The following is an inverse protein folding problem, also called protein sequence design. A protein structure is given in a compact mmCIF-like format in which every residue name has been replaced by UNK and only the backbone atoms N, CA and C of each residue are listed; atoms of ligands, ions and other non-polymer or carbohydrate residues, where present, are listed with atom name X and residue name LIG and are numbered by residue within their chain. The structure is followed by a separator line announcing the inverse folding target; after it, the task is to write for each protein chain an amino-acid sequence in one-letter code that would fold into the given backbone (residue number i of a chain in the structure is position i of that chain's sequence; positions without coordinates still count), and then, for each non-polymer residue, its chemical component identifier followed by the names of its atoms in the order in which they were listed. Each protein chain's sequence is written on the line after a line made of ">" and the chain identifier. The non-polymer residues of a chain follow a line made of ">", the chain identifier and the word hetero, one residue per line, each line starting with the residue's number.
data_IF_240529616535
#
_entry.id   IF_240529616535
#
_cell.length_a   1.000
_cell.length_b   1.000
_cell.length_c   1.000
_cell.angle_alpha   90.00
_cell.angle_beta   90.00
_cell.angle_gamma   90.00
#
_symmetry.space_group_name_H-M   'P 1'
#
loop_
_entity.id
_entity.type
_entity.pdbx_description
1 polymer ?
#
# COMPACT_ATOMS: atom_id res chain seq x y z
N UNK A 1 -10.84 -14.57 29.24
CA UNK A 1 -9.52 -14.30 28.96
C UNK A 1 -9.20 -14.60 27.38
N UNK A 2 -8.84 -14.06 27.09
CA UNK A 2 -7.80 -13.89 25.39
C UNK A 2 -7.22 -15.35 25.43
N UNK A 3 -7.30 -16.13 24.21
CA UNK A 3 -6.72 -17.51 24.31
C UNK A 3 -4.94 -16.83 24.41
N UNK A 4 -3.69 -17.73 24.77
CA UNK A 4 -2.66 -17.11 24.62
C UNK A 4 -2.30 -16.93 23.58
N UNK A 5 -2.65 -17.66 22.52
CA UNK A 5 -2.07 -17.94 21.05
C UNK A 5 -3.11 -16.60 20.29
N UNK A 6 -3.95 -16.25 20.81
CA UNK A 6 -4.42 -14.77 20.47
C UNK A 6 -3.36 -13.25 20.43
N UNK A 7 -2.77 -13.56 21.53
CA UNK A 7 -1.79 -12.37 22.10
C UNK A 7 -0.68 -12.72 21.21
N UNK A 8 0.06 -13.78 20.99
CA UNK A 8 0.91 -13.40 20.18
C UNK A 8 0.82 -12.89 18.74
N UNK A 9 -0.40 -13.27 18.30
CA UNK A 9 -0.94 -12.92 17.01
C UNK A 9 -1.14 -10.94 16.71
N UNK A 10 -1.77 -10.63 18.37
CA UNK A 10 -2.07 -9.34 18.55
C UNK A 10 -0.85 -8.44 18.36
N UNK A 11 0.52 -9.25 18.96
CA UNK A 11 2.18 -8.71 18.90
C UNK A 11 2.84 -8.45 17.73
N UNK A 12 2.35 -8.77 16.60
CA UNK A 12 2.34 -9.41 15.30
C UNK A 12 4.23 -10.57 15.46
N UNK A 13 4.07 -11.10 16.46
CA UNK A 13 5.00 -12.59 16.58
C UNK A 13 4.73 -13.50 15.60
N UNK A 14 5.98 -13.92 15.14
CA UNK A 14 6.42 -14.36 14.10
C UNK A 14 6.13 -15.87 14.52
N UNK A 15 5.26 -16.66 13.75
CA UNK A 15 5.43 -17.89 13.83
C UNK A 15 6.83 -18.66 14.71
N UNK A 16 6.87 -19.45 15.59
CA UNK A 16 8.02 -19.54 16.81
C UNK A 16 9.08 -20.32 15.56
N UNK A 17 8.29 -20.84 14.65
CA UNK A 17 9.09 -21.41 13.60
C UNK A 17 9.54 -21.13 12.58
N UNK A 18 9.63 -19.23 12.38
CA UNK A 18 10.17 -18.81 11.56
C UNK A 18 11.88 -18.17 11.68
N UNK A 19 12.69 -18.77 10.51
CA UNK A 19 13.89 -18.05 10.54
C UNK A 19 14.26 -16.94 10.30
N UNK A 20 14.59 -15.85 10.42
CA UNK A 20 14.79 -14.97 9.85
C UNK A 20 16.51 -14.31 9.37
N UNK A 21 17.38 -15.55 9.86
CA UNK A 21 18.52 -15.71 9.26
C UNK A 21 18.75 -16.47 7.63
N UNK A 22 17.14 -16.78 7.17
CA UNK A 22 16.79 -17.65 5.74
C UNK A 22 16.51 -16.45 4.98
N UNK A 23 17.01 -16.19 3.52
CA UNK A 23 16.40 -15.48 3.10
C UNK A 23 14.35 -15.65 3.06
N UNK A 24 14.15 -14.17 2.41
CA UNK A 24 12.28 -14.70 2.63
C UNK A 24 11.88 -15.06 1.35
N UNK A 25 11.57 -16.28 1.58
CA UNK A 25 11.19 -16.73 0.13
C UNK A 25 9.57 -15.87 -0.45
N UNK A 26 9.71 -16.20 -1.63
CA UNK A 26 8.79 -16.11 -2.80
C UNK A 26 8.05 -17.66 -2.49
N UNK A 27 6.94 -17.99 -2.31
CA UNK A 27 6.22 -19.66 -2.21
C UNK A 27 6.00 -19.74 -3.97
N UNK A 28 6.04 -20.70 -4.30
CA UNK A 28 5.83 -21.12 -5.80
C UNK A 28 4.47 -21.94 -5.73
N UNK A 29 3.60 -21.74 -6.70
CA UNK A 29 2.31 -21.91 -6.95
C UNK A 29 2.25 -23.73 -6.51
N UNK A 30 3.42 -24.48 -6.64
CA UNK A 30 3.46 -25.71 -7.13
C UNK A 30 3.06 -26.17 -5.32
N UNK A 31 3.75 -25.78 -4.43
CA UNK A 31 3.69 -25.95 -3.18
C UNK A 31 4.57 -27.44 -2.59
N UNK A 32 5.63 -27.65 -3.30
CA UNK A 32 6.42 -28.93 -3.32
C UNK A 32 7.84 -28.93 -1.96
N UNK A 33 8.14 -29.86 -1.85
CA UNK A 33 8.98 -29.63 -0.56
C UNK A 33 8.59 -28.90 0.54
N UNK A 34 9.50 -27.81 0.70
CA UNK A 34 9.58 -26.47 1.90
C UNK A 34 9.43 -25.51 1.27
N UNK A 35 8.58 -25.26 0.42
CA UNK A 35 7.54 -24.29 0.00
C UNK A 35 6.76 -23.48 0.86
N UNK A 36 7.14 -22.52 1.53
CA UNK A 36 6.01 -22.09 2.41
C UNK A 36 4.44 -21.31 1.89
N UNK A 37 3.78 -21.83 2.08
CA UNK A 37 1.98 -22.09 1.65
C UNK A 37 1.69 -20.92 2.70
N UNK A 38 0.89 -19.76 2.38
CA UNK A 38 0.15 -18.72 3.02
C UNK A 38 -0.93 -19.76 3.23
N UNK A 39 -1.27 -18.96 4.97
CA UNK A 39 -2.56 -19.87 5.33
C UNK A 39 -3.26 -18.75 5.63
N UNK A 40 -4.51 -19.12 4.64
CA UNK A 40 -5.30 -17.80 4.38
C UNK A 40 -6.63 -17.77 5.59
N UNK A 41 -6.29 -18.76 6.28
CA UNK A 41 -7.55 -19.02 7.45
C UNK A 41 -6.92 -17.71 8.58
N UNK A 42 -5.14 -18.55 8.75
CA UNK A 42 -4.45 -17.80 9.59
C UNK A 42 -4.50 -16.29 9.29
N UNK A 43 -4.10 -16.15 8.15
CA UNK A 43 -4.12 -14.45 7.69
C UNK A 43 -5.33 -13.49 7.57
N UNK A 44 -6.54 -14.21 7.80
CA UNK A 44 -7.83 -13.65 7.81
C UNK A 44 -8.37 -13.25 9.50
N UNK A 45 -7.74 -14.46 10.42
CA UNK A 45 -7.79 -14.48 11.64
C UNK A 45 -6.92 -12.92 12.55
N UNK A 46 -6.00 -13.33 11.96
CA UNK A 46 -4.96 -11.94 12.20
C UNK A 46 -5.55 -10.51 11.89
N UNK A 47 -6.20 -10.24 10.60
CA UNK A 47 -6.47 -9.09 10.39
C UNK A 47 -7.60 -8.79 11.06
N UNK A 48 -8.93 -9.78 11.58
CA UNK A 48 -9.60 -9.21 12.33
C UNK A 48 -9.49 -9.08 13.66
N UNK A 49 -8.04 -10.05 13.91
CA UNK A 49 -7.81 -10.17 15.36
C UNK A 49 -6.35 -8.46 15.68
N UNK A 50 -6.48 -8.18 14.51
CA UNK A 50 -5.69 -6.60 14.36
C UNK A 50 -7.05 -5.72 14.74
N UNK A 51 -7.77 -5.50 13.61
CA UNK A 51 -8.52 -4.64 13.96
C UNK A 51 -9.18 -4.77 15.30
N UNK A 52 -9.77 -5.62 16.27
CA UNK A 52 -10.40 -5.72 17.62
C UNK A 52 -9.52 -5.09 18.15
N UNK A 53 -8.20 -5.52 18.39
CA UNK A 53 -7.10 -4.53 19.09
C UNK A 53 -7.36 -3.30 19.15
N UNK A 54 -7.33 -2.65 17.98
CA UNK A 54 -7.00 -1.18 17.31
C UNK A 54 -8.91 -0.74 17.95
N UNK A 55 -9.38 -1.26 17.31
CA UNK A 55 -11.10 -0.68 18.11
C UNK A 55 -10.81 -0.85 19.48
N UNK A 56 -10.19 -1.97 20.48
CA UNK A 56 -10.37 -1.46 22.07
C UNK A 56 -9.63 -0.21 22.02
N UNK A 57 -8.49 0.09 21.87
CA UNK A 57 -7.48 1.05 21.73
C UNK A 57 -8.18 2.21 21.67
N UNK A 58 -8.88 2.01 20.89
CA UNK A 58 -9.89 3.35 19.97
C UNK A 58 -10.63 3.47 21.23
N UNK A 59 -11.33 4.72 21.14
CA UNK A 59 -13.12 5.40 21.62
C UNK A 59 -14.09 5.26 20.91
N UNK A 60 -13.62 4.33 20.01
CA UNK A 60 -14.59 3.75 18.93
C UNK A 60 -15.62 2.73 19.43
N UNK A 61 -16.97 2.77 19.21
CA UNK A 61 -17.72 1.56 19.84
C UNK A 61 -17.84 0.38 18.19
N UNK A 62 -17.27 1.36 16.99
CA UNK A 62 -17.51 -0.02 15.88
C UNK A 62 -16.63 1.01 14.60
N UNK A 63 -15.57 0.33 13.67
CA UNK A 63 -15.49 1.08 12.48
C UNK A 63 -16.67 0.82 11.09
N UNK A 64 -16.59 1.58 10.66
CA UNK A 64 -17.52 1.73 9.07
C UNK A 64 -16.74 1.85 8.08
N UNK A 65 -16.31 0.79 7.20
CA UNK A 65 -15.53 1.03 6.66
C UNK A 65 -15.66 1.18 4.81
N UNK A 66 -15.70 2.44 4.38
CA UNK A 66 -15.58 2.29 2.03
C UNK A 66 -14.29 1.87 1.90
N UNK A 67 -13.69 2.24 2.15
CA UNK A 67 -12.18 2.07 2.00
C UNK A 67 -12.51 0.67 1.48
N UNK A 68 -11.63 0.17 0.00
CA UNK A 68 -11.46 -1.27 0.03
C UNK A 68 -10.55 -2.04 0.65
N UNK A 69 -9.16 -1.40 0.65
CA UNK A 69 -8.72 -2.20 1.40
C UNK A 69 -8.51 -2.63 3.08
N UNK A 70 -9.70 -1.86 4.04
CA UNK A 70 -10.16 -1.61 5.13
C UNK A 70 -11.08 -3.01 5.23
N UNK A 71 -12.01 -2.50 3.95
CA UNK A 71 -12.92 -3.65 3.75
C UNK A 71 -12.28 -4.89 3.56
N UNK A 72 -11.54 -5.09 2.63
CA UNK A 72 -10.99 -6.53 2.28
C UNK A 72 -10.37 -6.71 4.04
N UNK A 73 -9.26 -5.79 4.46
CA UNK A 73 -8.89 -6.18 5.86
C UNK A 73 -9.54 -7.25 6.70
N UNK A 74 -10.90 -6.22 6.60
CA UNK A 74 -11.42 -6.84 8.01
C UNK A 74 -12.62 -8.52 7.54
N UNK A 75 -12.86 -8.11 6.41
CA UNK A 75 -13.53 -9.21 5.43
C UNK A 75 -12.98 -10.43 4.79
N UNK A 76 -11.80 -10.14 4.04
CA UNK A 76 -11.49 -10.78 3.68
C UNK A 76 -12.10 -10.93 2.08
N UNK A 77 -13.18 -10.53 1.68
CA UNK A 77 -13.73 -10.00 0.30
C UNK A 77 -13.00 -9.36 -0.46
N UNK A 78 -13.16 -9.52 -2.07
CA UNK A 78 -12.95 -9.03 -3.13
C UNK A 78 -14.03 -8.60 -4.17
N UNK A 79 -13.98 -7.44 -4.75
CA UNK A 79 -14.65 -7.19 -5.96
C UNK A 79 -13.49 -6.13 -7.02
N UNK A 80 -13.21 -6.69 -8.23
CA UNK A 80 -12.48 -6.13 -9.19
C UNK A 80 -12.74 -4.82 -8.96
N UNK A 81 -13.14 -4.42 -10.38
CA UNK A 81 -12.73 -2.71 -10.73
C UNK A 81 -14.10 -1.93 -10.19
N UNK A 82 -15.12 -2.48 -9.60
CA UNK A 82 -16.03 -1.92 -8.36
C UNK A 82 -15.66 -1.42 -7.41
N UNK A 83 -14.00 -1.62 -7.39
CA UNK A 83 -13.70 -1.25 -6.10
C UNK A 83 -13.66 -0.17 -5.96
N UNK A 84 -13.14 1.03 -7.12
CA UNK A 84 -13.50 2.54 -7.36
C UNK A 84 -14.69 3.23 -7.39
N UNK A 85 -15.98 1.79 -7.17
CA UNK A 85 -17.35 2.40 -6.86
C UNK A 85 -17.35 2.48 -5.25
N UNK A 86 -17.25 3.42 -4.09
CA UNK A 86 -17.13 2.93 -3.01
C UNK A 86 -18.44 2.73 -2.24
N UNK A 87 -19.36 3.93 -2.72
CA UNK A 87 -20.51 3.77 -2.23
C UNK A 87 -21.47 2.48 -2.06
N UNK A 88 -21.17 1.68 -2.85
CA UNK A 88 -22.33 0.38 -3.05
C UNK A 88 -21.96 -0.79 -2.31
N UNK A 89 -20.44 -0.77 -1.63
CA UNK A 89 -19.88 -1.57 -1.09
C UNK A 89 -18.97 -1.09 0.54
N UNK A 90 -19.69 -1.37 1.18
CA UNK A 90 -19.20 -1.05 2.64
C UNK A 90 -19.44 -2.31 3.42
N UNK A 91 -18.66 -2.35 4.79
CA UNK A 91 -18.20 -2.90 6.05
C UNK A 91 -18.81 -2.70 7.18
N UNK A 92 -19.09 -3.44 8.30
CA UNK A 92 -19.50 -2.54 9.45
C UNK A 92 -18.72 -3.93 10.73
N UNK A 93 -17.63 -3.23 11.39
CA UNK A 93 -17.24 -4.56 12.65
C UNK A 93 -17.07 -3.45 13.76
N UNK A 94 -17.65 -3.93 15.07
CA UNK A 94 -17.99 -3.60 15.95
C UNK A 94 -16.99 -4.35 17.39
N UNK A 95 -16.17 -5.26 16.96
CA UNK A 95 -15.49 -5.94 17.64
C UNK A 95 -15.82 -7.34 18.85
N UNK A 96 -16.91 -7.27 18.68
CA UNK A 96 -17.71 -7.99 19.56
C UNK A 96 -18.42 -9.82 18.57
N UNK A 97 -18.47 -9.23 17.50
CA UNK A 97 -18.95 -9.97 16.28
C UNK A 97 -18.26 -10.37 15.18
N UNK A 98 -18.70 -10.93 14.23
CA UNK A 98 -17.76 -10.70 13.16
C UNK A 98 -18.51 -10.33 11.98
N UNK A 99 -17.63 -9.09 11.34
CA UNK A 99 -17.84 -8.31 9.89
C UNK A 99 -19.17 -7.98 9.06
N UNK A 100 -20.01 -7.43 9.29
CA UNK A 100 -20.95 -7.09 8.15
C UNK A 100 -21.11 -6.46 6.77
N UNK A 101 -20.74 -7.14 5.75
CA UNK A 101 -20.56 -6.51 4.64
C UNK A 101 -21.71 -6.36 3.43
N UNK A 102 -21.63 -5.28 3.20
CA UNK A 102 -22.56 -4.76 1.83
C UNK A 102 -21.80 -5.31 0.67
N UNK A 103 -22.39 -5.34 0.06
CA UNK A 103 -22.11 -5.42 -1.48
C UNK A 103 -22.99 -4.95 -2.92
N UNK A 104 -22.54 -4.93 -3.98
CA UNK A 104 -23.63 -4.43 -5.08
C UNK A 104 -24.60 -6.22 -5.06
N UNK A 105 -25.69 -5.75 -5.52
CA UNK A 105 -26.64 -7.03 -4.73
C UNK A 105 -26.36 -8.07 -5.06
N UNK A 106 -26.18 -8.36 -6.54
CA UNK A 106 -25.60 -9.97 -6.90
C UNK A 106 -24.14 -10.12 -6.40
N UNK A 107 -23.84 -9.34 -6.19
CA UNK A 107 -21.63 -9.74 -5.58
C UNK A 107 -22.20 -10.05 -3.93
N UNK A 108 -22.99 -9.43 -3.32
CA UNK A 108 -23.69 -9.74 -1.76
C UNK A 108 -24.03 -11.30 -1.81
N UNK A 109 -24.62 -11.84 -2.88
CA UNK A 109 -25.43 -13.20 -3.11
C UNK A 109 -24.12 -14.14 -3.54
N UNK A 110 -23.15 -13.85 -4.49
CA UNK A 110 -21.93 -14.25 -4.33
C UNK A 110 -21.03 -14.66 -3.18
N UNK A 111 -20.96 -13.82 -2.28
CA UNK A 111 -20.03 -14.11 -1.47
C UNK A 111 -21.05 -14.75 -0.13
N UNK A 112 -22.07 -14.76 -0.09
CA UNK A 112 -23.10 -15.91 0.40
C UNK A 112 -22.54 -17.41 -0.35
N UNK A 113 -22.41 -17.52 -1.03
CA UNK A 113 -22.30 -18.64 -1.70
C UNK A 113 -20.34 -19.10 -1.64
N UNK A 114 -19.82 -18.51 -1.90
CA UNK A 114 -18.14 -18.74 -2.61
C UNK A 114 -17.22 -17.61 -1.31
N UNK A 115 -17.62 -16.99 -0.21
CA UNK A 115 -16.68 -16.76 0.77
C UNK A 115 -17.17 -17.76 2.31
N UNK A 116 -16.86 -18.98 2.32
CA UNK A 116 -17.50 -19.53 3.37
C UNK A 116 -16.89 -19.21 4.65
N UNK A 117 -15.85 -18.26 4.68
CA UNK A 117 -15.30 -17.67 6.13
C UNK A 117 -16.09 -16.35 6.56
N UNK A 118 -17.03 -16.05 5.65
CA UNK A 118 -17.91 -15.19 5.80
C UNK A 118 -19.48 -15.61 6.58
N UNK A 119 -20.20 -14.91 7.72
CA UNK A 119 -21.17 -15.49 7.77
C UNK A 119 -22.33 -15.09 6.73
N UNK A 120 -23.07 -16.27 6.01
CA UNK A 120 -23.95 -15.91 5.14
C UNK A 120 -24.94 -14.90 5.49
N UNK A 121 -25.36 -14.78 6.72
CA UNK A 121 -26.38 -13.62 7.43
C UNK A 121 -26.01 -11.89 7.45
N UNK A 122 -24.75 -12.23 7.38
CA UNK A 122 -23.93 -10.75 7.64
C UNK A 122 -23.42 -10.51 6.10
N UNK A 123 -23.78 -11.01 4.64
CA UNK A 123 -23.54 -11.12 3.92
C UNK A 123 -24.83 -9.77 3.15
N UNK A 124 -25.21 -8.88 2.83
CA UNK A 124 -26.02 -7.73 2.66
C UNK A 124 -26.05 -6.91 1.07
N UNK A 125 -27.12 -6.83 0.35
CA UNK A 125 -27.48 -6.05 -0.89
C UNK A 125 -26.87 -4.57 -0.34
N UNK A 126 -26.04 -3.49 -0.52
CA UNK A 126 -25.41 -2.09 -0.19
C UNK A 126 -26.48 -1.83 -1.18
N UNK A 127 -27.14 -0.69 -0.47
CA UNK A 127 -28.61 -0.03 -0.59
C UNK A 127 -28.17 1.32 -1.48
N UNK A 128 -27.15 1.86 -1.80
CA UNK A 128 -26.58 3.19 -2.21
C UNK A 128 -26.09 3.09 -3.29
N UNK A 129 -25.98 3.92 -4.41
CA UNK A 129 -25.86 4.18 -5.59
C UNK A 129 -24.68 4.76 -5.90
N UNK A 130 -24.23 4.48 -6.93
CA UNK A 130 -22.63 4.10 -8.02
C UNK A 130 -21.76 6.18 -7.79
N UNK A 131 -21.01 6.40 -6.84
CA UNK A 131 -20.42 7.44 -6.48
C UNK A 131 -20.79 8.90 -6.84
N UNK A 132 -22.48 8.69 -5.70
CA UNK A 132 -23.32 9.80 -6.13
C UNK A 132 -24.25 10.05 -7.13
N UNK A 133 -23.81 8.99 -8.07
CA UNK A 133 -25.36 9.02 -9.35
C UNK A 133 -26.76 8.62 -8.60
N UNK A 134 -26.79 8.10 -7.23
CA UNK A 134 -27.92 8.40 -7.10
C UNK A 134 -28.66 9.67 -6.08
N UNK A 135 -29.48 10.42 -6.26
CA UNK A 135 -29.22 11.54 -5.57
C UNK A 135 -30.26 11.41 -4.04
N UNK A 136 -30.16 12.01 -3.26
CA UNK A 136 -30.24 11.86 -1.88
C UNK A 136 -31.87 11.66 -1.62
N UNK A 137 -32.63 12.39 -2.37
CA UNK A 137 -34.19 11.80 -2.35
C UNK A 137 -34.32 10.49 -2.64
N UNK A 138 -33.95 9.65 -3.46
CA UNK A 138 -34.31 8.40 -3.38
C UNK A 138 -33.90 7.43 -2.15
N UNK A 139 -34.07 8.59 -1.08
CA UNK A 139 -33.81 7.95 0.55
C UNK A 139 -32.75 6.62 0.76
N UNK A 140 -31.82 6.23 -0.16
CA UNK A 140 -31.27 4.89 -0.02
C UNK A 140 -29.75 5.58 1.01
N UNK A 141 -29.53 6.61 0.89
CA UNK A 141 -28.37 6.80 2.12
C UNK A 141 -29.22 6.63 3.92
N UNK A 142 -30.41 7.47 3.89
CA UNK A 142 -31.54 7.46 4.65
C UNK A 142 -31.60 5.81 5.13
N UNK A 143 -31.91 4.99 4.63
CA UNK A 143 -32.16 3.82 4.71
C UNK A 143 -30.90 2.93 5.29
N UNK A 144 -29.88 3.07 4.43
CA UNK A 144 -28.56 2.97 5.06
C UNK A 144 -28.34 3.02 6.37
N UNK A 145 -28.27 4.41 6.35
CA UNK A 145 -27.74 4.88 7.77
C UNK A 145 -28.87 4.58 8.91
N UNK A 146 -30.37 4.04 8.90
CA UNK A 146 -31.27 3.86 10.19
C UNK A 146 -30.85 2.28 10.09
N UNK A 147 -30.59 1.17 8.55
CA UNK A 147 -29.75 -0.86 9.09
C UNK A 147 -28.47 0.14 9.81
N UNK A 148 -27.81 0.12 9.58
CA UNK A 148 -26.39 0.92 10.32
C UNK A 148 -27.00 0.89 11.54
N UNK A 149 -27.71 1.72 12.13
CA UNK A 149 -28.09 2.34 13.71
C UNK A 149 -28.60 1.23 14.27
N UNK A 150 -29.49 0.46 13.67
CA UNK A 150 -29.78 -0.63 14.36
C UNK A 150 -29.14 -1.89 14.77
N UNK A 151 -28.34 -2.20 13.69
CA UNK A 151 -27.11 -3.15 14.05
C UNK A 151 -25.93 -3.01 14.90
N UNK A 152 -25.90 -1.57 14.80
CA UNK A 152 -25.23 -0.79 16.42
C UNK A 152 -25.23 -1.04 17.62
N UNK A 153 -27.26 -1.19 17.62
CA UNK A 153 -27.89 -1.13 19.02
C UNK A 153 -28.35 -2.76 18.95
N UNK A 154 -28.25 -3.35 17.86
CA UNK A 154 -28.04 -4.80 18.24
C UNK A 154 -26.72 -5.30 19.27
N UNK A 155 -25.60 -5.01 18.73
CA UNK A 155 -24.17 -5.03 19.02
C UNK A 155 -24.29 -4.35 20.40
N UNK A 156 -25.00 -3.77 20.84
CA UNK A 156 -24.94 -2.65 22.14
C UNK A 156 -23.43 -1.54 21.75
N UNK A 157 -23.53 -1.12 20.99
CA UNK A 157 -22.21 -0.14 20.83
C UNK A 157 -22.97 1.05 20.23
N UNK A 158 -24.36 1.62 20.33
CA UNK A 158 -24.91 2.28 19.50
C UNK A 158 -24.88 3.83 20.15
N UNK A 159 -24.26 4.00 21.68
CA UNK A 159 -24.25 5.24 22.42
C UNK A 159 -22.71 5.40 22.33
N UNK A 160 -21.61 4.56 21.58
CA UNK A 160 -20.59 5.06 21.44
C UNK A 160 -20.07 5.62 20.40
N UNK A 161 -18.96 6.74 19.72
CA UNK A 161 -18.85 6.88 18.56
C UNK A 161 -18.40 5.89 17.22
N UNK A 162 -18.91 6.32 15.94
CA UNK A 162 -18.85 5.35 15.27
C UNK A 162 -17.49 6.12 14.22
N UNK A 163 -16.90 5.16 13.95
CA UNK A 163 -15.11 5.31 13.38
C UNK A 163 -16.23 5.21 11.98
N UNK A 164 -15.83 6.20 10.89
CA UNK A 164 -15.89 6.43 9.65
C UNK A 164 -14.41 6.38 8.88
N UNK A 165 -14.02 5.70 8.06
CA UNK A 165 -13.03 5.94 7.22
C UNK A 165 -13.06 6.85 6.33
N UNK A 166 -13.59 6.95 4.64
CA UNK A 166 -14.31 7.45 4.14
C UNK A 166 -14.98 7.53 3.58
N UNK A 167 -16.04 8.67 3.53
CA UNK A 167 -17.00 8.18 2.98
C UNK A 167 -17.49 9.72 1.98
N UNK A 168 -18.75 9.79 1.31
CA UNK A 168 -19.44 10.74 0.33
C UNK A 168 -20.14 11.53 1.36
N UNK A 169 -20.24 12.47 1.72
CA UNK A 169 -20.76 13.75 2.01
C UNK A 169 -22.53 13.00 2.49
N UNK A 170 -23.01 12.81 1.42
CA UNK A 170 -24.56 12.55 1.84
C UNK A 170 -24.10 11.15 2.47
N UNK A 171 -23.81 10.56 2.68
CA UNK A 171 -23.92 9.31 3.36
C UNK A 171 -23.29 9.31 5.15
N UNK A 172 -22.38 10.42 5.05
CA UNK A 172 -21.66 11.26 6.24
C UNK A 172 -23.03 11.82 7.00
N UNK A 173 -23.88 12.99 6.08
CA UNK A 173 -24.73 13.35 6.41
C UNK A 173 -25.97 12.83 7.30
N UNK A 174 -26.16 11.68 6.29
CA UNK A 174 -27.41 10.49 6.88
C UNK A 174 -27.35 9.73 7.90
N UNK A 175 -25.64 9.41 8.32
CA UNK A 175 -25.53 8.88 9.27
C UNK A 175 -25.31 10.07 10.76
N UNK A 176 -25.33 10.94 10.73
CA UNK A 176 -25.26 12.05 11.38
C UNK A 176 -26.76 12.65 11.69
N UNK A 177 -27.71 12.18 10.78
CA UNK A 177 -28.95 12.63 10.81
C UNK A 177 -30.46 11.56 11.43
N UNK A 178 -28.94 10.40 11.56
CA UNK A 178 -29.75 9.17 12.77
C UNK A 178 -29.62 9.49 13.86
N UNK A 179 -28.59 10.43 14.36
CA UNK A 179 -28.09 10.73 15.41
C UNK A 179 -26.84 9.55 15.63
N UNK A 180 -25.76 9.39 14.77
CA UNK A 180 -24.65 8.79 15.13
C UNK A 180 -23.59 9.36 15.73
N UNK A 181 -22.90 9.73 16.60
CA UNK A 181 -21.79 10.46 16.45
C UNK A 181 -20.72 10.00 15.67
N UNK A 182 -19.86 10.93 14.74
CA UNK A 182 -19.26 10.24 14.13
C UNK A 182 -17.25 10.75 13.94
N UNK A 183 -16.67 9.79 13.99
CA UNK A 183 -14.92 10.09 14.19
C UNK A 183 -14.59 9.31 13.33
N UNK A 184 -12.82 9.90 12.83
CA UNK A 184 -12.55 9.12 12.42
C UNK A 184 -11.77 7.92 12.66
N UNK A 185 -12.36 6.83 11.77
CA UNK A 185 -11.78 5.65 11.76
C UNK A 185 -10.41 4.92 11.25
N UNK A 186 -10.28 5.53 10.02
CA UNK A 186 -9.37 5.52 9.04
C UNK A 186 -7.79 5.34 10.19
N UNK A 187 -7.68 6.61 11.51
CA UNK A 187 -6.97 5.93 12.23
C UNK A 187 -6.57 4.61 13.06
N UNK A 188 -7.50 4.14 12.95
CA UNK A 188 -7.88 3.20 13.54
C UNK A 188 -7.49 1.90 12.52
N UNK A 189 -7.92 2.05 11.86
CA UNK A 189 -7.53 1.20 10.47
C UNK A 189 -6.34 1.20 10.00
N UNK A 190 -5.45 2.10 10.01
CA UNK A 190 -4.40 2.00 10.17
C UNK A 190 -3.20 1.63 10.92
N UNK A 191 -3.62 1.63 12.62
CA UNK A 191 -2.97 1.18 13.51
C UNK A 191 -3.11 -0.31 13.41
N UNK A 192 -4.71 -0.66 13.19
CA UNK A 192 -4.40 -2.58 12.91
C UNK A 192 -3.66 -2.91 11.62
N UNK A 193 -3.71 -2.18 10.57
CA UNK A 193 -2.54 -2.90 9.26
C UNK A 193 -1.51 -2.43 9.62
N UNK A 194 -0.64 -1.47 10.27
CA UNK A 194 0.77 -1.20 10.75
C UNK A 194 1.74 -2.64 10.67
N UNK A 195 1.56 -3.47 11.63
CA UNK A 195 2.08 -4.45 11.50
C UNK A 195 1.88 -5.40 11.19
N UNK A 196 2.69 -6.23 10.18
CA UNK A 196 1.77 -7.37 9.66
C UNK A 196 2.54 -8.65 10.28
N UNK A 197 1.81 -9.95 9.74
CA UNK A 197 2.06 -10.97 10.01
C UNK A 197 2.27 -11.86 8.64
N UNK A 198 3.41 -13.30 9.28
CA UNK A 198 4.28 -13.77 8.21
C UNK A 198 3.23 -13.97 6.69
N UNK A 199 2.02 -13.92 6.74
CA UNK A 199 1.26 -14.37 5.70
C UNK A 199 1.23 -13.31 4.59
N UNK A 200 1.34 -12.06 5.64
CA UNK A 200 1.40 -11.06 4.87
C UNK A 200 2.94 -10.31 4.14
N UNK A 201 3.61 -10.36 5.08
CA UNK A 201 5.10 -10.43 4.62
C UNK A 201 5.36 -11.04 3.42
N UNK A 202 4.95 -12.36 3.11
CA UNK A 202 5.12 -13.39 2.11
C UNK A 202 4.36 -13.02 0.95
N UNK A 203 3.15 -12.63 1.16
CA UNK A 203 2.42 -12.29 -0.01
C UNK A 203 3.25 -10.72 -0.53
N UNK A 204 3.33 -9.42 0.32
CA UNK A 204 4.49 -8.53 -0.22
C UNK A 204 6.03 -8.90 -0.43
N UNK A 205 6.60 -10.16 -0.17
CA UNK A 205 7.74 -10.30 -0.79
C UNK A 205 7.35 -11.02 -2.42
N UNK A 206 6.08 -11.49 -2.78
CA UNK A 206 6.11 -12.48 -4.01
C UNK A 206 5.39 -10.74 -4.45
N UNK A 207 5.01 -9.56 -4.23
CA UNK A 207 4.28 -8.96 -5.11
C UNK A 207 5.20 -7.89 -5.27
N UNK A 208 7.05 -8.18 -4.57
CA UNK A 208 7.98 -7.27 -5.19
C UNK A 208 8.59 -7.85 -6.29
N UNK A 209 8.38 -9.48 -5.89
CA UNK A 209 9.26 -10.37 -7.21
C UNK A 209 8.20 -10.32 -8.25
N UNK A 210 7.21 -10.04 -8.56
CA UNK A 210 6.64 -10.07 -9.78
C UNK A 210 7.04 -8.85 -10.10
N UNK A 211 7.47 -7.37 -9.32
CA UNK A 211 7.85 -6.35 -10.23
C UNK A 211 9.11 -6.48 -10.80
N UNK A 212 10.22 -7.23 -9.97
CA UNK A 212 11.60 -7.53 -10.40
C UNK A 212 11.29 -8.06 -11.54
N UNK A 213 10.72 -9.07 -12.06
CA UNK A 213 10.33 -9.57 -13.20
C UNK A 213 9.85 -9.11 -14.06
N UNK A 214 9.12 -7.47 -13.82
CA UNK A 214 8.67 -6.78 -14.80
C UNK A 214 9.95 -5.77 -15.16
N UNK A 215 10.23 -5.26 -14.15
CA UNK A 215 11.98 -4.54 -14.22
C UNK A 215 12.72 -4.86 -15.68
N UNK A 216 13.80 -6.39 -14.91
CA UNK A 216 13.88 -7.44 -15.96
C UNK A 216 13.51 -7.50 -17.59
N UNK A 217 12.39 -7.49 -17.60
CA UNK A 217 11.60 -6.92 -19.14
C UNK A 217 11.92 -5.62 -19.79
N UNK A 218 11.50 -4.44 -18.53
CA UNK A 218 11.93 -3.30 -18.91
C UNK A 218 13.11 -2.82 -19.60
N UNK A 219 14.26 -3.63 -18.81
CA UNK A 219 16.00 -3.44 -19.10
C UNK A 219 15.98 -4.14 -20.32
N UNK A 220 15.57 -5.16 -20.47
CA UNK A 220 15.53 -5.51 -21.86
C UNK A 220 15.11 -4.87 -23.09
N UNK A 221 14.27 -4.06 -22.84
CA UNK A 221 13.20 -3.59 -23.90
C UNK A 221 13.69 -2.55 -24.10
N UNK A 222 13.94 -1.56 -23.11
CA UNK A 222 14.29 -0.40 -23.02
C UNK A 222 15.25 0.17 -24.38
N UNK A 223 14.96 0.78 -25.26
CA UNK A 223 16.03 1.24 -26.15
C UNK A 223 15.40 2.28 -27.17
N UNK A 224 16.57 3.35 -28.09
CA UNK A 224 16.29 4.74 -28.62
C UNK A 224 15.38 4.07 -29.18
N UNK A 225 13.96 5.06 -29.87
CA UNK A 225 12.78 4.84 -30.40
C UNK A 225 11.69 4.34 -29.92
N UNK A 226 11.36 3.23 -28.96
CA UNK A 226 10.93 3.03 -28.12
C UNK A 226 10.11 4.46 -27.28
N UNK A 227 8.15 4.34 -26.96
CA UNK A 227 7.73 5.19 -26.60
C UNK A 227 7.83 5.05 -24.67
N UNK A 228 7.60 6.10 -23.87
CA UNK A 228 6.78 6.15 -22.24
C UNK A 228 5.59 4.82 -22.90
N UNK A 229 4.74 4.98 -23.35
CA UNK A 229 3.49 4.40 -23.17
C UNK A 229 3.90 2.86 -23.39
N UNK A 230 4.61 2.36 -24.63
CA UNK A 230 4.78 0.98 -25.17
C UNK A 230 5.61 0.58 -23.97
N UNK A 231 6.33 0.95 -23.27
CA UNK A 231 6.97 0.56 -22.19
C UNK A 231 6.04 0.09 -20.78
N UNK A 232 4.98 1.07 -20.83
CA UNK A 232 3.82 1.03 -19.55
C UNK A 232 3.38 -0.48 -20.25
N UNK A 233 2.71 -0.15 -21.34
CA UNK A 233 2.15 -1.49 -22.28
C UNK A 233 2.93 -2.97 -22.17
N UNK A 234 4.06 -2.89 -22.03
CA UNK A 234 4.55 -3.74 -21.68
C UNK A 234 4.77 -4.26 -20.04
N UNK A 235 5.35 -3.69 -19.66
CA UNK A 235 5.08 -3.98 -18.19
C UNK A 235 4.06 -4.18 -17.38
N UNK A 236 2.63 -4.11 -18.04
CA UNK A 236 1.88 -3.65 -17.22
C UNK A 236 1.06 -5.26 -18.25
N UNK A 237 1.72 -5.67 -19.07
CA UNK A 237 1.18 -7.53 -19.77
C UNK A 237 2.50 -8.37 -18.60
N UNK A 238 3.51 -7.91 -18.31
CA UNK A 238 4.44 -9.37 -17.96
C UNK A 238 3.74 -9.26 -16.64
N UNK A 239 3.14 -8.30 -15.71
CA UNK A 239 2.58 -7.88 -14.68
C UNK A 239 1.38 -9.03 -14.69
N UNK A 240 0.36 -8.89 -15.20
CA UNK A 240 -0.85 -9.85 -15.13
C UNK A 240 -0.34 -11.16 -15.70
N UNK A 241 0.17 -11.24 -16.74
CA UNK A 241 0.88 -12.75 -16.66
C UNK A 241 1.80 -13.28 -15.96
N UNK A 242 2.28 -12.75 -15.14
CA UNK A 242 3.05 -12.94 -13.79
C UNK A 242 1.59 -13.32 -12.13
N UNK A 243 1.21 -12.81 -12.68
CA UNK A 243 -0.31 -12.91 -11.53
C UNK A 243 -0.69 -12.20 -10.64
N UNK A 244 -0.44 -10.30 -10.93
CA UNK A 244 -1.06 -9.77 -10.71
C UNK A 244 -2.47 -9.72 -10.66
N UNK A 245 -3.42 -9.01 -9.68
CA UNK A 245 -4.77 -8.71 -9.53
C UNK A 245 -5.31 -7.55 -10.12
N UNK A 246 -3.88 -6.29 -10.02
CA UNK A 246 -4.46 -4.93 -10.31
C UNK A 246 -3.15 -4.47 -10.38
N UNK A 247 -2.74 -4.09 -11.74
CA UNK A 247 -1.99 -2.88 -11.98
C UNK A 247 -2.60 -1.36 -11.87
N UNK A 248 -1.73 -1.00 -10.62
CA UNK A 248 -2.50 0.27 -10.19
C UNK A 248 -1.96 1.84 -11.04
N UNK A 249 -0.44 1.57 -11.23
CA UNK A 249 -0.19 2.63 -11.94
C UNK A 249 1.02 2.07 -12.24
N UNK A 250 2.14 2.71 -13.75
CA UNK A 250 3.03 2.92 -14.10
C UNK A 250 3.15 3.97 -14.41
N UNK A 251 3.90 4.58 -13.39
CA UNK A 251 4.80 6.18 -13.85
C UNK A 251 6.37 5.59 -15.15
N UNK A 252 6.41 6.21 -16.04
CA UNK A 252 7.71 6.11 -17.01
C UNK A 252 7.49 7.56 -17.66
N UNK A 253 8.76 8.27 -17.08
CA UNK A 253 9.06 9.29 -17.01
C UNK A 253 10.75 9.49 -17.84
N UNK A 254 11.10 10.42 -19.20
CA UNK A 254 12.71 10.56 -18.79
C UNK A 254 13.04 11.52 -19.59
N UNK A 255 14.01 11.42 -19.63
CA UNK A 255 15.39 13.02 -20.19
C UNK A 255 14.94 14.00 -19.69
N UNK A 256 14.25 15.35 -19.78
CA UNK A 256 14.18 16.30 -19.19
C UNK A 256 12.90 16.58 -18.44
N UNK A 257 12.15 15.49 -18.38
CA UNK A 257 11.16 15.47 -17.66
C UNK A 257 10.83 14.55 -16.20
N UNK A 258 12.35 14.03 -15.96
CA UNK A 258 12.11 13.54 -14.64
C UNK A 258 12.89 14.47 -13.61
N UNK A 259 12.98 15.62 -13.63
CA UNK A 259 13.29 16.22 -13.00
C UNK A 259 12.59 18.41 -13.20
N UNK A 260 11.34 18.55 -12.43
CA UNK A 260 10.75 17.71 -11.15
C UNK A 260 10.42 16.94 -11.78
N UNK A 261 9.65 14.96 -11.02
CA UNK A 261 9.25 14.40 -11.96
C UNK A 261 7.36 14.77 -11.94
N UNK A 262 6.49 14.06 -12.98
CA UNK A 262 5.04 14.05 -12.53
C UNK A 262 5.40 12.65 -12.62
N UNK A 263 3.95 12.72 -12.14
CA UNK A 263 3.38 10.52 -11.41
C UNK A 263 2.32 10.39 -12.77
N UNK A 264 3.41 10.19 -13.96
CA UNK A 264 2.70 9.73 -15.26
C UNK A 264 3.44 8.99 -16.17
N UNK A 265 2.75 9.06 -17.54
CA UNK A 265 3.79 8.58 -18.70
C UNK A 265 2.87 9.40 -19.61
N UNK A 266 3.73 9.31 -21.11
CA UNK A 266 3.22 9.73 -22.49
C UNK A 266 3.65 9.18 -23.49
N UNK A 267 3.33 9.67 -24.49
CA UNK A 267 3.77 8.85 -25.76
C UNK A 267 5.49 9.41 -26.39
N UNK A 268 6.27 10.07 -25.32
CA UNK A 268 7.82 10.84 -25.94
C UNK A 268 8.42 9.32 -25.97
N UNK A 269 9.42 9.29 -26.97
CA UNK A 269 10.62 8.53 -27.30
C UNK A 269 11.56 9.14 -26.40
N UNK A 270 12.10 7.51 -26.05
CA UNK A 270 13.40 7.63 -25.26
C UNK A 270 14.40 8.08 -26.73
N UNK A 271 15.35 8.62 -26.37
CA UNK A 271 16.79 8.93 -27.19
C UNK A 271 17.54 8.41 -26.37
N UNK A 272 18.91 8.59 -27.17
CA UNK A 272 19.93 8.43 -26.29
C UNK A 272 20.48 8.94 -25.53
N UNK A 273 20.71 8.77 -24.60
CA UNK A 273 21.76 9.46 -23.37
C UNK A 273 20.35 9.50 -22.21
N UNK A 274 19.10 9.51 -22.73
CA UNK A 274 18.10 10.21 -22.06
C UNK A 274 17.89 8.57 -20.47
N UNK A 275 17.75 9.83 -19.01
CA UNK A 275 17.66 9.15 -18.01
C UNK A 275 16.15 8.86 -18.43
N UNK A 276 15.92 7.39 -17.92
CA UNK A 276 14.41 7.05 -17.49
C UNK A 276 13.88 6.55 -16.26
N UNK A 277 13.06 7.08 -15.56
CA UNK A 277 12.63 6.24 -13.93
C UNK A 277 11.72 5.61 -14.31
N UNK A 278 11.17 4.69 -14.11
CA UNK A 278 9.51 4.04 -13.57
C UNK A 278 9.41 3.73 -12.38
N UNK A 279 8.13 3.88 -11.80
CA UNK A 279 7.46 3.55 -10.76
C UNK A 279 6.33 2.32 -11.10
N UNK A 280 6.24 1.61 -10.69
CA UNK A 280 5.50 0.16 -10.53
C UNK A 280 4.88 -0.02 -9.43
N UNK A 281 3.26 0.29 -9.65
CA UNK A 281 2.78 -0.17 -8.73
C UNK A 281 1.51 -0.91 -8.81
N UNK A 282 1.49 -2.71 -8.50
CA UNK A 282 0.89 -3.28 -8.59
C UNK A 282 0.41 -4.13 -7.00
N UNK A 283 -0.72 -4.85 -7.14
CA UNK A 283 -0.80 -5.82 -6.11
C UNK A 283 -0.88 -7.73 -6.33
N UNK A 284 -0.82 -7.95 -5.80
CA UNK A 284 -0.80 -9.53 -5.93
C UNK A 284 -1.63 -9.90 -4.32
N UNK A 285 -2.75 -10.71 -5.04
CA UNK A 285 -3.58 -11.01 -4.30
C UNK A 285 -3.88 -9.52 -2.87
N UNK A 286 -4.33 -8.87 -3.27
CA UNK A 286 -4.32 -7.39 -3.05
C UNK A 286 -3.21 -6.30 -2.46
N UNK A 287 -1.88 -7.51 -1.87
CA UNK A 287 -0.75 -6.57 -1.59
C UNK A 287 -0.22 -6.12 -2.29
N UNK A 288 0.57 -4.37 -2.47
CA UNK A 288 0.66 -3.80 -3.08
C UNK A 288 2.29 -3.96 -3.12
N UNK A 289 2.85 -3.71 -4.01
CA UNK A 289 4.22 -3.05 -4.21
C UNK A 289 4.43 -1.48 -5.11
N UNK A 290 5.24 -1.03 -4.36
CA UNK A 290 5.48 0.13 -5.44
C UNK A 290 6.95 0.33 -4.99
N UNK A 291 8.26 0.77 -6.15
CA UNK A 291 8.93 0.85 -6.22
C UNK A 291 9.47 1.61 -7.62
N UNK A 292 10.57 2.49 -7.34
CA UNK A 292 10.89 3.37 -8.46
C UNK A 292 12.53 2.44 -8.59
N UNK A 293 13.08 2.57 -10.27
CA UNK A 293 14.01 2.06 -10.99
C UNK A 293 14.51 3.44 -11.90
N UNK A 294 15.80 4.15 -11.60
CA UNK A 294 16.53 4.59 -12.65
C UNK A 294 17.32 3.68 -13.46
N UNK A 295 17.32 3.89 -14.74
CA UNK A 295 17.92 3.29 -15.97
C UNK A 295 18.38 4.48 -17.33
N UNK A 296 19.38 4.41 -17.61
CA UNK A 296 19.63 5.28 -18.67
C UNK A 296 19.53 4.41 -20.18
N UNK A 297 19.43 5.14 -21.43
CA UNK A 297 19.32 4.75 -22.44
C UNK A 297 20.41 5.04 -23.10
N UNK A 298 21.38 3.85 -23.67
CA UNK A 298 22.35 3.71 -24.49
C UNK A 298 23.86 4.27 -23.80
N UNK A 299 23.87 5.43 -23.18
CA UNK A 299 24.73 5.91 -22.37
C UNK A 299 24.13 6.78 -21.31
N UNK A 300 25.19 7.49 -20.40
CA UNK A 300 24.80 8.68 -19.41
C UNK A 300 26.11 9.80 -19.60
N UNK A 301 25.58 10.86 -18.70
CA UNK A 301 26.60 11.98 -18.19
C UNK A 301 27.18 11.71 -17.60
N UNK A 302 28.09 12.31 -16.88
CA UNK A 302 28.98 12.13 -15.23
C UNK A 302 27.80 12.91 -14.41
N UNK A 303 26.89 13.70 -14.93
CA UNK A 303 25.94 14.32 -14.28
C UNK A 303 25.03 13.24 -13.73
N UNK A 304 24.42 12.44 -14.34
CA UNK A 304 23.77 11.65 -14.13
C UNK A 304 24.10 10.57 -13.11
N UNK A 305 25.28 10.06 -13.77
CA UNK A 305 25.85 9.12 -13.06
C UNK A 305 26.08 9.77 -11.37
N UNK A 306 26.61 11.00 -11.23
CA UNK A 306 26.56 11.56 -9.93
C UNK A 306 25.50 11.64 -9.42
N UNK A 307 23.75 12.03 -10.03
CA UNK A 307 22.78 11.78 -9.60
C UNK A 307 22.31 10.93 -8.81
N UNK A 308 22.69 9.60 -9.45
CA UNK A 308 21.76 8.00 -9.12
C UNK A 308 23.27 7.89 -8.23
N UNK A 309 24.41 8.07 -8.05
CA UNK A 309 25.13 7.52 -6.44
C UNK A 309 24.68 8.39 -5.18
N UNK A 310 24.45 9.62 -5.73
CA UNK A 310 23.62 10.48 -4.19
C UNK A 310 22.82 9.73 -3.57
N UNK A 311 21.61 9.72 -4.78
CA UNK A 311 20.29 9.07 -4.67
C UNK A 311 20.41 7.48 -3.69
N UNK A 312 21.60 6.82 -4.27
CA UNK A 312 21.95 5.45 -3.88
C UNK A 312 22.43 6.07 -2.28
N UNK A 313 23.31 6.69 -2.23
CA UNK A 313 23.99 6.71 -0.97
C UNK A 313 23.04 7.62 0.58
N UNK A 314 21.97 8.19 -0.45
CA UNK A 314 21.11 8.80 0.84
C UNK A 314 20.01 7.83 1.06
N UNK A 315 19.66 6.50 -0.12
CA UNK A 315 18.78 5.16 0.40
C UNK A 315 19.47 4.60 1.71
N UNK A 316 21.03 4.05 0.91
CA UNK A 316 21.81 2.96 2.05
C UNK A 316 22.15 3.55 3.48
N UNK A 317 22.10 4.51 3.68
CA UNK A 317 22.04 5.51 4.46
C UNK A 317 20.35 5.00 5.66
N UNK A 318 19.35 5.37 4.87
CA UNK A 318 18.18 5.56 5.42
C UNK A 318 17.67 3.55 5.49
N UNK A 319 18.10 3.04 4.85
CA UNK A 319 18.23 1.69 5.15
C UNK A 319 18.63 0.96 6.11
N UNK A 320 19.78 1.55 6.65
CA UNK A 320 21.32 0.95 7.69
C UNK A 320 20.46 1.33 8.58
N UNK A 321 19.85 2.40 8.56
CA UNK A 321 19.00 3.24 10.22
C UNK A 321 17.33 2.22 10.68
N UNK A 322 17.04 1.46 9.98
CA UNK A 322 15.69 1.11 10.09
C UNK A 322 16.07 -0.30 10.75
N UNK A 323 15.42 -0.01 12.33
CA UNK A 323 15.64 -1.14 13.22
C UNK A 323 14.29 -0.54 14.33
N UNK A 324 14.21 -1.63 15.06
CA UNK A 324 12.78 -1.33 16.19
C UNK A 324 14.18 -0.20 16.96
N UNK A 325 12.38 1.02 17.51
CA UNK A 325 12.50 1.80 18.41
C UNK A 325 13.56 2.91 17.78
N UNK A 326 14.02 2.82 16.45
CA UNK A 326 14.39 3.83 15.83
C UNK A 326 13.34 5.19 15.46
N UNK A 327 12.84 6.21 15.32
CA UNK A 327 12.26 7.18 15.10
C UNK A 327 12.28 7.83 13.65
N UNK A 328 11.00 8.09 12.99
CA UNK A 328 11.38 8.20 11.49
C UNK A 328 11.70 9.64 11.43
N UNK A 329 11.59 10.80 12.21
CA UNK A 329 12.87 12.09 12.44
C UNK A 329 14.23 11.82 12.36
N UNK A 330 14.60 10.56 12.67
CA UNK A 330 15.72 10.54 12.63
C UNK A 330 16.61 9.51 11.36
N UNK A 331 15.78 8.67 10.75
CA UNK A 331 15.72 8.83 9.20
C UNK A 331 16.12 10.61 8.23
N UNK A 332 14.36 10.89 8.35
CA UNK A 332 14.26 12.07 7.26
C UNK A 332 15.19 13.10 7.57
N UNK A 333 16.07 13.00 8.67
CA UNK A 333 17.08 13.92 9.16
C UNK A 333 17.91 13.70 8.48
N UNK A 334 18.69 12.64 7.39
CA UNK A 334 19.44 11.82 6.89
C UNK A 334 19.39 12.40 5.47
N UNK A 335 17.82 12.84 4.84
CA UNK A 335 17.43 13.44 3.70
C UNK A 335 18.11 14.43 3.11
N UNK A 336 18.46 14.98 2.33
CA UNK A 336 18.46 16.43 2.15
C UNK A 336 17.54 17.08 1.96
N UNK A 337 17.57 19.01 2.31
CA UNK A 337 16.32 19.72 2.69
C UNK A 337 16.02 19.99 0.74
N UNK A 338 14.51 20.28 0.90
CA UNK A 338 13.82 20.63 -0.22
C UNK A 338 14.61 21.71 -1.23
N UNK A 339 15.50 22.57 0.03
CA UNK A 339 15.85 23.44 -0.81
C UNK A 339 17.60 23.63 -1.72
N UNK A 340 18.07 22.32 -1.10
CA UNK A 340 18.95 21.73 -1.56
C UNK A 340 18.72 21.51 -3.50
N UNK A 341 17.19 21.03 -3.33
CA UNK A 341 16.74 21.15 -4.56
C UNK A 341 16.23 21.79 -5.47
N UNK A 342 16.07 23.30 -4.84
CA UNK A 342 15.83 24.38 -5.51
C UNK A 342 14.30 24.45 -5.39
N UNK A 343 13.73 24.00 -4.26
CA UNK A 343 12.21 24.44 -3.51
C UNK A 343 12.70 25.12 -2.21
N UNK A 344 11.20 25.91 -2.22
CA UNK A 344 10.98 26.86 -1.45
C UNK A 344 10.93 26.56 -0.07
N UNK A 345 10.29 25.30 0.39
CA UNK A 345 10.38 24.71 1.47
C UNK A 345 9.63 22.93 1.24
N UNK A 346 9.99 22.26 2.40
CA UNK A 346 9.73 20.74 2.61
C UNK A 346 8.20 20.54 1.62
N UNK A 347 7.23 21.28 1.63
CA UNK A 347 5.29 21.07 1.08
C UNK A 347 5.49 20.68 0.08
N UNK A 348 6.58 22.03 -0.78
CA UNK A 348 6.60 21.88 -2.37
C UNK A 348 7.63 20.71 -2.47
N UNK A 349 8.47 20.50 -2.51
CA UNK A 349 9.22 19.10 -2.62
C UNK A 349 8.63 17.65 -2.03
N UNK A 350 7.72 17.81 -1.25
CA UNK A 350 6.91 16.62 -0.61
C UNK A 350 6.67 15.52 -1.91
N UNK A 351 6.87 13.84 -1.50
CA UNK A 351 7.19 12.68 -2.24
C UNK A 351 8.52 12.86 -3.10
N UNK A 352 9.37 14.02 -2.71
CA UNK A 352 10.25 13.10 -3.85
C UNK A 352 11.50 12.66 -3.23
N UNK A 353 11.51 12.43 -1.70
CA UNK A 353 12.24 11.86 -0.84
C UNK A 353 10.95 11.65 0.64
N UNK A 354 10.81 10.30 0.67
CA UNK A 354 10.00 10.18 1.83
C UNK A 354 9.75 8.32 1.89
N UNK A 355 9.49 8.27 2.80
CA UNK A 355 8.38 6.62 3.53
C UNK A 355 7.52 6.75 3.32
N UNK A 356 7.06 5.26 2.88
CA UNK A 356 5.37 5.02 3.56
C UNK A 356 5.02 3.70 3.68
N UNK A 357 4.28 3.53 4.87
CA UNK A 357 4.01 2.36 4.95
C UNK A 357 3.30 1.32 3.60
N UNK A 358 3.55 0.15 3.23
CA UNK A 358 2.88 -0.26 2.14
C UNK A 358 2.18 -1.80 3.01
N UNK A 359 1.20 -2.31 1.92
CA UNK A 359 0.30 -3.89 2.84
C UNK A 359 -0.76 -3.39 1.32
N UNK A 360 -1.76 -3.69 2.14
CA UNK A 360 -3.21 -3.23 1.03
C UNK A 360 -3.26 -2.44 0.41
N UNK A 361 -3.08 -0.64 1.03
CA UNK A 361 -3.23 -0.22 0.38
C UNK A 361 -1.59 0.47 0.17
N UNK A 362 -1.75 1.27 -0.62
CA UNK A 362 -0.46 1.75 -1.27
C UNK A 362 0.89 2.63 -0.10
N UNK A 363 -0.19 3.43 0.85
CA UNK A 363 -0.02 4.59 1.20
C UNK A 363 -0.10 3.72 2.93
N UNK A 364 0.48 3.49 3.65
CA UNK A 364 0.32 2.82 5.05
C UNK A 364 1.32 3.77 5.97
N UNK A 365 0.78 3.93 7.57
CA UNK A 365 1.43 3.65 8.26
C UNK A 365 3.15 2.90 8.37
N UNK A 366 4.23 3.48 8.76
CA UNK A 366 4.51 4.78 9.22
C UNK A 366 4.98 5.64 7.62
N UNK A 367 5.08 7.13 7.99
CA UNK A 367 5.04 8.39 6.93
C UNK A 367 6.56 8.62 7.10
N UNK A 368 7.44 8.68 6.59
CA UNK A 368 8.72 8.73 6.81
C UNK A 368 9.18 10.54 6.07
N UNK A 369 9.18 11.74 6.23
CA UNK A 369 9.85 12.94 5.67
C UNK A 369 10.35 13.46 6.22
N UNK A 370 10.59 14.97 5.87
CA UNK A 370 11.17 16.14 6.58
C UNK A 370 10.17 17.13 6.63
N UNK A 371 8.54 16.30 6.42
CA UNK A 371 7.76 17.91 6.54
C UNK A 371 7.05 17.13 7.53
N UNK A 372 6.80 15.86 7.51
CA UNK A 372 5.71 15.38 9.01
C UNK A 372 6.93 14.54 9.98
N UNK A 373 7.45 14.16 9.72
CA UNK A 373 8.19 13.29 11.16
C UNK A 373 9.01 14.07 12.47
N UNK A 374 9.26 15.54 11.96
CA UNK A 374 10.23 16.12 13.07
C UNK A 374 9.10 16.36 13.92
N UNK A 375 7.64 17.09 13.68
CA UNK A 375 7.44 16.84 14.76
C UNK A 375 6.12 15.85 14.82
N UNK A 376 6.08 15.40 14.40
CA UNK A 376 4.93 13.80 14.19
C UNK A 376 6.32 12.27 14.17
N UNK A 377 7.02 12.46 15.08
CA UNK A 377 8.48 11.03 14.83
C UNK A 377 7.40 9.96 15.61
N UNK A 378 7.06 8.59 14.60
CA UNK A 378 6.77 7.49 14.36
C UNK A 378 7.96 6.52 14.93
N UNK A 379 7.59 5.68 15.63
CA UNK A 379 8.31 4.67 16.48
C UNK A 379 8.26 3.28 15.64
N UNK A 380 10.00 3.40 14.59
CA UNK A 380 9.85 2.19 13.84
C UNK A 380 9.20 0.47 14.70
N UNK A 381 8.41 -0.45 14.10
CA UNK A 381 8.47 -1.73 15.09
C UNK A 381 8.78 -2.80 14.22
N UNK A 382 8.97 -3.59 15.00
CA UNK A 382 9.35 -5.28 13.96
C UNK A 382 7.70 -5.58 13.49
N UNK A 383 8.13 -6.48 12.12
CA UNK A 383 7.23 -6.56 11.52
C UNK A 383 6.35 -5.49 11.08
N UNK A 384 7.04 -3.89 10.78
CA UNK A 384 6.64 -3.10 9.90
C UNK A 384 6.99 -3.67 8.16
N UNK A 385 6.34 -3.05 7.27
CA UNK A 385 6.95 -3.12 5.79
C UNK A 385 6.22 -1.65 5.24
N UNK A 386 7.81 -1.01 5.13
CA UNK A 386 7.19 0.48 4.58
C UNK A 386 8.62 0.64 3.54
N UNK A 387 8.54 1.09 2.49
CA UNK A 387 9.17 1.94 1.15
C UNK A 387 10.05 3.00 1.82
N UNK A 388 11.06 3.11 1.07
CA UNK A 388 12.28 4.07 1.69
C UNK A 388 12.14 5.11 0.15
N UNK A 389 12.11 6.06 -0.62
CA UNK A 389 12.51 6.52 -2.00
C UNK A 389 13.62 7.86 -1.63
N UNK A 390 14.05 7.89 -2.75
CA UNK A 390 15.01 9.03 -2.97
C UNK A 390 14.70 10.06 -4.44
N UNK A 391 15.57 11.32 -4.87
CA UNK A 391 15.10 11.75 -5.75
C UNK A 391 16.90 12.55 -5.53
N UNK A 392 17.38 13.04 -6.84
CA UNK A 392 18.74 13.44 -7.34
C UNK A 392 18.39 14.15 -8.61
N UNK A 393 17.96 15.35 -9.22
CA UNK A 393 17.99 15.47 -10.25
C UNK A 393 19.48 15.51 -10.42
N UNK A 394 20.03 15.33 -11.79
CA UNK A 394 20.66 15.69 -12.42
C UNK A 394 21.26 17.03 -13.15
N UNK A 395 22.68 17.46 -12.55
CA UNK A 395 23.44 18.83 -12.61
C UNK A 395 23.29 19.56 -13.66
N UNK A 396 23.39 18.50 -14.73
CA UNK A 396 23.01 19.40 -16.22
C UNK A 396 21.33 19.55 -16.49
N UNK A 397 20.67 19.44 -16.22
CA UNK A 397 19.55 18.78 -16.43
C UNK A 397 18.82 18.02 -17.58
N UNK A 398 19.82 16.99 -17.59
CA UNK A 398 19.18 16.07 -18.55
C UNK A 398 18.42 14.47 -17.89
N UNK A 399 17.73 15.28 -16.96
CA UNK A 399 17.63 13.54 -15.74
C UNK A 399 17.23 13.98 -14.68
N UNK A 400 16.59 13.37 -13.83
CA UNK A 400 17.08 12.92 -12.26
C UNK A 400 16.91 10.93 -11.89
N UNK A 401 18.02 10.76 -11.08
CA UNK A 401 17.36 9.86 -10.30
C UNK A 401 16.36 9.33 -9.43
N UNK A 402 15.75 8.82 -9.52
CA UNK A 402 15.12 8.15 -8.19
C UNK A 402 15.02 6.75 -8.01
N UNK A 403 15.40 6.09 -6.75
CA UNK A 403 15.39 5.04 -6.16
C UNK A 403 14.86 4.73 -4.94
N UNK A 404 14.19 3.92 -4.68
CA UNK A 404 13.20 2.87 -3.77
C UNK A 404 13.05 1.60 -3.33
N UNK A 405 13.00 1.34 -2.44
CA UNK A 405 13.69 0.04 -1.20
C UNK A 405 12.13 -0.15 -0.67
N UNK A 406 11.78 -1.85 -0.74
CA UNK A 406 10.73 -1.78 0.19
C UNK A 406 11.53 -2.79 1.02
N UNK A 407 11.52 -1.92 2.69
CA UNK A 407 12.18 -2.88 3.38
C UNK A 407 10.47 -3.71 4.68
N UNK A 408 11.37 -4.76 5.58
CA UNK A 408 10.70 -5.90 5.88
C UNK A 408 11.33 -5.28 7.21
N UNK A 409 11.06 -4.59 8.54
CA UNK A 409 11.72 -4.62 9.64
C UNK A 409 11.79 -5.83 10.07
N UNK A 410 13.36 -6.56 10.66
CA UNK A 410 13.24 -7.55 11.45
C UNK A 410 13.75 -7.42 13.06
N UNK A 411 14.01 -7.86 13.91
CA UNK A 411 14.18 -7.78 15.85
C UNK A 411 15.52 -7.31 15.48
N UNK A 412 16.38 -6.67 14.43
CA UNK A 412 17.69 -6.43 14.69
C UNK A 412 18.06 -5.13 13.61
N UNK A 413 17.00 -5.27 12.72
CA UNK A 413 17.50 -4.58 11.67
C UNK A 413 16.01 -4.63 11.08
N UNK A 414 16.60 -4.28 8.90
CA UNK A 414 15.49 -5.00 7.97
C UNK A 414 16.04 -5.26 7.14
N UNK A 415 15.25 -6.08 6.42
CA UNK A 415 15.51 -6.72 4.86
C UNK A 415 14.72 -6.05 3.86
N UNK A 416 15.55 -5.56 2.61
CA UNK A 416 15.18 -5.57 1.15
C UNK A 416 14.57 -6.13 0.40
N UNK A 417 13.32 -6.40 0.48
CA UNK A 417 12.32 -7.24 -0.27
C UNK A 417 12.24 -7.10 -1.94
N UNK A 418 12.25 -5.82 -2.55
CA UNK A 418 12.86 -5.09 -4.01
C UNK A 418 14.27 -5.80 -4.21
N UNK A 419 14.00 -6.76 -5.43
CA UNK A 419 15.66 -7.06 -6.03
C UNK A 419 15.76 -7.04 -7.34
N UNK A 420 15.64 -6.83 -8.03
CA UNK A 420 16.07 -6.12 -8.97
C UNK A 420 17.29 -4.93 -8.57
N UNK A 421 17.88 -4.91 -9.59
CA UNK A 421 19.73 -4.25 -9.22
C UNK A 421 19.69 -2.70 -9.06
N UNK A 422 19.66 -2.23 -7.81
CA UNK A 422 19.78 -0.30 -8.00
C UNK A 422 21.31 -0.10 -7.56
N UNK A 423 22.44 -1.05 -7.30
CA UNK A 423 23.39 -0.90 -6.66
C UNK A 423 24.00 -0.06 -7.60
N UNK A 424 24.33 0.53 -8.52
CA UNK A 424 24.67 0.85 -10.05
C UNK A 424 23.69 1.38 -11.31
N UNK A 425 24.00 2.57 -11.92
CA UNK A 425 23.09 2.96 -12.85
C UNK A 425 23.13 1.54 -13.69
N UNK A 426 22.27 1.34 -14.37
CA UNK A 426 21.16 0.01 -15.47
C UNK A 426 22.04 1.13 -16.72
N UNK A 427 22.42 0.56 -17.42
CA UNK A 427 22.95 1.58 -19.29
C UNK A 427 21.93 0.29 -19.78
N UNK A 428 20.60 0.79 -20.24
CA UNK A 428 20.23 -0.07 -21.40
C UNK A 428 20.33 -0.48 -22.65
N UNK A 429 20.51 -1.00 -23.53
CA UNK A 429 21.09 -0.56 -24.87
C UNK A 429 21.99 -0.14 -25.11
N UNK A 430 23.12 -0.72 -24.23
CA UNK A 430 24.60 0.24 -24.22
C UNK A 430 25.07 -0.02 -25.60
N UNK A 431 25.42 1.24 -26.18
CA UNK A 431 26.25 1.08 -28.09
C UNK A 431 28.05 1.66 -27.42
#
# INVERSE_FOLDING_TARGET
>A
MPNDDNANMIKGEMSPNWNWTRPIAAPGHMAVDFEERIDFDRLRGYRVARTRWALQKSELGAVLCFDNNNIRYITGSVIGEWSRDKICRYALFTGNSEPYLWDFGSAATHHRLFSPWLDPDRCKAGMLGLRGSVAEEAGLFKQAAEEIKQLLQAEGVADMPLGVDICEPPMMFALQAVGLEIRDGQQTMLDARQIKSMDEIVLLNMSAAIVDGAYQGIAEALKPGVRENEMVALASKLLYESGSDDVEAINAVSGERCSPHPHNFTDRMYRPGDQAFFDVIQSYLGYRTCYYRTLNVGSSTPAQEDAYRRAREWIDVAIEMVRPGMTTDKIAAKWPKATEFGFANEMEAFGLQFGHGVGLALHERPIISRLVSFENPFEIEEGMVFALETYCPAADGNGAARIEEEVVVTPDGCRVITLFPAQELFIANRY
#
